data_IF_106797942773
#
_entry.id   IF_106797942773
#
_cell.length_a   1.000
_cell.length_b   1.000
_cell.length_c   1.000
_cell.angle_alpha   90.00
_cell.angle_beta   90.00
_cell.angle_gamma   90.00
#
_symmetry.space_group_name_H-M   'P 1'
#
loop_
_entity.id
_entity.type
_entity.pdbx_description
1 polymer ?
#
# COMPACT_ATOMS: atom_id res chain seq x y z
N UNK A 1 -15.19 -20.42 -4.38
CA UNK A 1 -16.13 -19.41 -3.63
C UNK A 1 -15.58 -17.75 -4.48
N UNK A 2 -16.10 -17.13 -4.69
CA UNK A 2 -16.66 -15.72 -5.64
C UNK A 2 -16.12 -15.05 -4.53
N UNK A 3 -14.53 -14.57 -4.77
CA UNK A 3 -14.33 -13.28 -3.40
C UNK A 3 -14.36 -11.86 -4.16
N UNK A 4 -15.87 -11.54 -3.60
CA UNK A 4 -15.70 -10.35 -3.30
C UNK A 4 -14.84 -9.33 -3.93
N UNK A 5 -15.32 -9.21 -5.35
CA UNK A 5 -13.99 -8.06 -5.62
C UNK A 5 -14.39 -6.86 -5.08
N UNK A 6 -14.37 -6.55 -3.51
CA UNK A 6 -13.82 -5.05 -2.35
C UNK A 6 -14.07 -4.28 -3.78
N UNK A 7 -14.30 -2.83 -3.54
CA UNK A 7 -14.44 -1.62 -4.70
C UNK A 7 -13.01 -1.47 -4.71
N UNK A 8 -12.69 -0.71 -5.47
CA UNK A 8 -11.39 0.49 -5.55
C UNK A 8 -11.07 1.00 -4.31
N UNK A 9 -12.77 1.56 -3.92
CA UNK A 9 -12.60 2.80 -2.86
C UNK A 9 -12.31 1.92 -1.73
N UNK A 10 -13.18 0.83 -1.10
CA UNK A 10 -12.95 -0.11 -0.20
C UNK A 10 -11.66 -0.67 0.20
N UNK A 11 -11.14 -0.99 -1.06
CA UNK A 11 -9.51 -1.42 -0.71
C UNK A 11 -8.41 -0.02 -0.33
N UNK A 12 -8.96 1.14 -0.66
CA UNK A 12 -8.01 2.55 -0.47
C UNK A 12 -8.48 2.49 1.27
N UNK A 13 -9.62 2.44 1.33
CA UNK A 13 -10.40 3.01 2.79
C UNK A 13 -9.62 1.54 3.90
N UNK A 14 -9.64 0.32 3.20
CA UNK A 14 -8.99 -0.59 4.22
C UNK A 14 -7.47 -0.63 4.34
N UNK A 15 -6.97 -0.01 3.28
CA UNK A 15 -5.39 -0.20 3.35
C UNK A 15 -5.44 0.73 4.36
N UNK A 16 -5.84 2.26 4.17
CA UNK A 16 -5.40 3.34 4.93
C UNK A 16 -5.67 2.90 6.69
N UNK A 17 -6.63 2.35 6.84
CA UNK A 17 -7.01 1.92 8.23
C UNK A 17 -6.27 1.53 8.68
N UNK A 18 -5.76 0.15 8.16
CA UNK A 18 -4.49 -0.68 8.47
C UNK A 18 -2.90 0.35 8.93
N UNK A 19 -2.70 1.23 7.73
CA UNK A 19 -1.06 1.99 7.79
C UNK A 19 -1.76 2.83 8.82
N UNK A 20 -2.62 3.73 9.15
CA UNK A 20 -3.02 4.57 9.84
C UNK A 20 -3.76 4.16 11.35
N UNK A 21 -3.56 2.51 11.55
CA UNK A 21 -4.45 2.19 12.62
C UNK A 21 -3.43 3.29 13.66
N UNK A 22 -4.33 3.67 14.58
CA UNK A 22 -3.79 4.36 16.19
C UNK A 22 -3.11 5.30 15.96
N UNK A 23 -3.43 5.97 14.11
CA UNK A 23 -2.81 7.45 14.12
C UNK A 23 -3.94 8.39 13.73
N UNK A 24 -3.96 9.83 14.47
CA UNK A 24 -5.53 10.37 13.88
C UNK A 24 -4.85 11.35 12.70
N UNK A 25 -5.27 11.38 11.38
CA UNK A 25 -4.86 11.92 10.47
C UNK A 25 -6.25 13.13 11.02
N UNK A 26 -5.66 14.58 10.57
CA UNK A 26 -6.64 15.41 9.92
C UNK A 26 -6.99 15.36 8.48
N UNK A 27 -7.98 16.31 8.16
CA UNK A 27 -8.60 15.99 7.01
C UNK A 27 -8.14 16.45 5.62
N UNK A 28 -6.95 17.67 6.23
CA UNK A 28 -5.67 17.42 4.80
C UNK A 28 -5.02 16.26 4.47
N UNK A 29 -4.17 15.81 5.71
CA UNK A 29 -3.36 14.54 6.07
C UNK A 29 -4.41 13.06 5.48
N UNK A 30 -5.14 13.01 5.53
CA UNK A 30 -6.14 12.54 4.91
C UNK A 30 -6.55 12.21 3.75
N UNK A 31 -6.70 13.34 3.19
CA UNK A 31 -6.82 13.39 1.43
C UNK A 31 -6.09 13.02 1.04
N UNK A 32 -4.62 13.88 1.06
CA UNK A 32 -3.00 12.99 0.94
C UNK A 32 -3.04 11.49 1.42
N UNK A 33 -3.24 11.09 2.28
CA UNK A 33 -2.95 9.98 1.81
C UNK A 33 -4.20 8.71 0.76
N UNK A 34 -5.07 9.21 0.70
CA UNK A 34 -6.10 9.12 -0.20
C UNK A 34 -5.53 8.85 -1.57
N UNK A 35 -4.94 10.06 -1.98
CA UNK A 35 -4.02 10.43 -3.30
C UNK A 35 -3.14 9.33 -3.22
N UNK A 36 -2.13 9.28 -2.86
CA UNK A 36 -1.09 8.27 -2.57
C UNK A 36 -1.57 6.78 -2.30
N UNK A 37 -2.17 6.34 -2.24
CA UNK A 37 -2.96 5.03 -1.89
C UNK A 37 -3.60 4.83 -3.26
N UNK A 38 -4.49 5.46 -3.55
CA UNK A 38 -5.15 5.36 -5.21
C UNK A 38 -4.26 5.41 -6.26
N UNK A 39 -2.99 6.42 -6.05
CA UNK A 39 -1.97 6.17 -7.29
C UNK A 39 -1.09 4.84 -7.15
N UNK A 40 -0.99 4.40 -5.59
CA UNK A 40 -0.11 3.19 -5.60
C UNK A 40 -1.10 1.96 -6.73
N UNK A 41 -2.14 2.36 -6.18
CA UNK A 41 -2.75 0.98 -6.66
C UNK A 41 -3.05 1.28 -7.80
N UNK A 42 -3.26 1.67 -8.70
CA UNK A 42 -3.35 2.46 -9.82
C UNK A 42 -1.92 1.57 -11.15
N UNK A 43 -0.90 2.24 -10.47
CA UNK A 43 0.65 1.82 -10.92
C UNK A 43 0.78 0.00 -10.25
N UNK A 44 0.42 -0.53 -9.72
CA UNK A 44 -0.02 -2.22 -9.12
C UNK A 44 -1.44 -2.42 -10.40
N UNK A 45 -1.64 -2.17 -10.36
CA UNK A 45 -3.09 -2.57 -11.67
C UNK A 45 -2.24 -2.34 -12.59
N UNK A 46 -1.80 -1.77 -13.18
CA UNK A 46 -0.87 -1.97 -14.30
C UNK A 46 0.32 -2.63 -14.51
N UNK A 47 1.27 -2.88 -13.63
CA UNK A 47 1.59 -3.87 -13.52
C UNK A 47 1.15 -5.45 -13.26
N UNK A 48 0.40 -5.15 -13.02
CA UNK A 48 -0.61 -6.76 -12.79
C UNK A 48 -0.81 -6.91 -14.11
N UNK A 49 -1.47 -5.75 -14.88
CA UNK A 49 -2.02 -5.83 -15.99
C UNK A 49 -0.96 -6.36 -17.19
N UNK A 50 -0.06 -5.90 -17.41
CA UNK A 50 1.25 -6.04 -17.86
C UNK A 50 2.17 -7.33 -17.57
N UNK A 51 1.68 -7.63 -16.67
CA UNK A 51 2.12 -8.96 -16.34
C UNK A 51 1.40 -10.67 -16.80
N UNK A 52 0.15 -10.10 -16.77
CA UNK A 52 -0.86 -10.71 -17.27
C UNK A 52 -0.47 -11.31 -18.91
N UNK A 53 -0.04 -10.40 -19.88
CA UNK A 53 0.20 -10.05 -21.19
C UNK A 53 1.43 -10.55 -21.31
N UNK A 54 2.31 -10.33 -20.43
CA UNK A 54 4.53 -10.39 -20.99
C UNK A 54 5.00 -11.64 -20.29
N UNK A 55 4.23 -13.06 -19.44
CA UNK A 55 4.97 -14.61 -19.53
C UNK A 55 6.05 -14.08 -18.89
N UNK A 56 6.02 -13.40 -17.39
CA UNK A 56 7.09 -14.19 -16.56
C UNK A 56 8.46 -14.04 -16.22
N UNK A 57 8.84 -12.76 -15.49
CA UNK A 57 9.67 -12.55 -14.64
C UNK A 57 9.46 -12.33 -13.62
N UNK A 58 9.43 -13.08 -12.31
CA UNK A 58 8.34 -13.08 -11.23
C UNK A 58 9.61 -12.54 -10.37
N UNK A 59 10.88 -12.37 -10.34
CA UNK A 59 11.64 -12.03 -9.71
C UNK A 59 12.34 -9.91 -9.81
N UNK A 60 12.15 -9.91 -11.20
CA UNK A 60 11.92 -8.55 -11.47
C UNK A 60 10.71 -7.88 -10.99
N UNK A 61 9.57 -8.42 -10.36
CA UNK A 61 8.33 -8.08 -10.60
C UNK A 61 8.18 -7.86 -8.98
N UNK A 62 8.54 -8.57 -8.20
CA UNK A 62 8.99 -8.99 -6.97
C UNK A 62 9.97 -7.53 -6.56
N UNK A 63 10.90 -6.98 -7.38
CA UNK A 63 11.73 -5.45 -6.79
C UNK A 63 10.89 -4.93 -6.76
N UNK A 64 10.21 -4.54 -8.58
CA UNK A 64 9.35 -3.99 -8.62
C UNK A 64 8.47 -3.66 -7.53
N UNK A 65 7.81 -4.48 -6.97
CA UNK A 65 6.64 -4.07 -5.75
C UNK A 65 6.85 -3.52 -5.11
N UNK A 66 8.38 -4.26 -4.81
CA UNK A 66 9.17 -3.81 -3.08
C UNK A 66 9.08 -2.39 -3.05
N UNK A 67 10.21 -2.08 -4.42
CA UNK A 67 10.09 -0.35 -5.08
C UNK A 67 8.70 0.18 -4.50
N UNK A 68 7.91 0.02 -5.66
CA UNK A 68 6.61 0.72 -5.25
C UNK A 68 6.11 0.69 -3.74
N UNK A 69 6.14 0.13 -3.06
CA UNK A 69 5.51 0.00 -1.60
C UNK A 69 6.76 0.89 -1.05
N UNK A 70 7.68 0.73 -1.43
CA UNK A 70 8.61 1.40 -0.32
C UNK A 70 8.18 2.97 -0.68
N UNK A 71 8.08 3.34 -2.04
CA UNK A 71 7.88 4.76 -2.42
C UNK A 71 6.77 5.38 -1.94
N UNK A 72 5.50 4.25 -1.97
CA UNK A 72 4.59 4.50 -1.22
C UNK A 72 4.30 5.00 0.22
N UNK A 73 4.92 3.88 1.01
CA UNK A 73 5.13 3.80 2.16
C UNK A 73 6.04 5.37 2.85
N UNK A 74 6.88 6.05 2.02
CA UNK A 74 7.45 7.10 2.18
C UNK A 74 7.09 8.25 2.05
N UNK A 75 5.88 8.44 1.19
CA UNK A 75 5.21 9.43 0.50
C UNK A 75 3.91 9.49 2.00
N UNK A 76 3.78 8.74 2.01
CA UNK A 76 2.26 8.27 3.47
C UNK A 76 3.07 9.01 4.89
N UNK A 77 4.75 8.10 5.19
CA UNK A 77 4.88 8.84 6.07
C UNK A 77 5.18 10.35 6.02
N UNK A 78 5.61 10.87 4.84
CA UNK A 78 5.90 12.64 4.85
C UNK A 78 4.80 13.44 5.16
N UNK A 79 3.15 12.48 5.38
CA UNK A 79 2.35 13.19 5.09
C UNK A 79 2.49 13.44 7.24
N UNK A 80 2.73 12.73 7.81
CA UNK A 80 2.83 12.42 9.53
C UNK A 80 3.97 13.68 9.65
N UNK A 81 3.51 14.41 10.77
CA UNK A 81 4.63 15.59 11.00
C UNK A 81 5.00 14.82 12.39
N UNK A 82 4.11 14.14 13.06
CA UNK A 82 4.90 14.10 14.69
C UNK A 82 5.52 12.60 14.67
N UNK A 83 6.75 12.52 14.91
CA UNK A 83 7.42 10.95 14.82
C UNK A 83 7.22 10.05 15.68
N UNK A 84 6.03 10.05 16.58
CA UNK A 84 5.00 8.92 17.06
C UNK A 84 4.93 8.13 16.39
N UNK A 85 4.11 9.12 15.58
CA UNK A 85 2.90 8.53 14.17
C UNK A 85 3.93 8.42 12.90
N UNK A 86 4.59 8.60 12.70
CA UNK A 86 6.16 7.90 11.77
C UNK A 86 6.61 6.57 12.52
N UNK A 87 6.90 6.52 14.40
CA UNK A 87 7.15 5.08 14.51
C UNK A 87 6.17 4.25 14.32
N UNK A 88 4.49 5.17 14.38
CA UNK A 88 3.55 4.02 14.50
C UNK A 88 3.30 3.63 13.06
N UNK A 89 3.33 4.48 12.41
CA UNK A 89 3.25 3.48 10.91
C UNK A 89 4.10 2.99 10.12
N UNK A 90 5.93 2.83 10.60
CA UNK A 90 6.65 1.80 10.80
C UNK A 90 6.22 0.82 11.12
N UNK A 91 5.28 0.73 12.18
CA UNK A 91 5.18 -0.88 12.66
C UNK A 91 3.81 -0.99 12.09
N UNK A 92 2.66 -0.59 11.69
CA UNK A 92 1.88 -1.39 11.08
C UNK A 92 2.48 -1.38 9.37
N UNK A 93 3.07 -0.62 8.80
CA UNK A 93 3.71 -1.28 7.49
C UNK A 93 4.55 -2.41 7.90
N UNK A 94 5.00 -3.16 9.00
CA UNK A 94 5.98 -3.80 9.39
C UNK A 94 4.64 -4.96 9.42
N UNK A 95 3.74 -5.04 9.98
CA UNK A 95 2.50 -5.77 10.98
C UNK A 95 1.50 -5.90 9.12
N UNK A 96 1.71 -5.37 8.74
CA UNK A 96 0.61 -5.53 7.35
C UNK A 96 1.36 -7.09 6.43
N UNK A 97 0.17 -7.73 6.19
CA UNK A 97 0.52 -8.87 5.37
C UNK A 97 0.63 -8.58 3.89
N UNK A 98 2.09 -8.32 3.75
CA UNK A 98 3.09 -7.88 2.73
C UNK A 98 2.83 -9.68 2.12
N UNK A 99 1.95 -9.36 0.79
CA UNK A 99 1.55 -11.27 0.50
C UNK A 99 2.36 -12.18 0.49
N UNK A 100 2.02 -12.79 1.72
CA UNK A 100 3.35 -14.41 1.71
C UNK A 100 4.93 -13.49 1.72
N UNK A 101 5.48 -13.07 2.28
CA UNK A 101 6.74 -13.66 2.70
C UNK A 101 6.92 -15.19 2.65
N UNK A 102 7.28 -15.81 1.99
CA UNK A 102 7.46 -17.25 1.33
C UNK A 102 7.58 -17.77 2.54
N UNK A 103 6.24 -18.76 2.71
CA UNK A 103 6.02 -19.76 4.08
C UNK A 103 6.72 -20.67 3.44
N UNK A 104 7.89 -21.30 4.14
CA UNK A 104 9.04 -21.80 4.29
C UNK A 104 10.47 -22.14 2.49
#
# INVERSE_FOLDING_TARGET
>A
MGGMQMSPEQRIARQKEMLFQGITLSAAQSAKADTVIMAGMQKQMESMQAMRSGGGDMAGMREQMQKMNEERNAALKAILTSDADKAKFDENVKNMPQGRRGGR
#
